data_IF_266998926299
#
_entry.id   IF_266998926299
#
_cell.length_a   1.000
_cell.length_b   1.000
_cell.length_c   1.000
_cell.angle_alpha   90.00
_cell.angle_beta   90.00
_cell.angle_gamma   90.00
#
_symmetry.space_group_name_H-M   'P 1'
#
loop_
_entity.id
_entity.type
_entity.pdbx_description
1 polymer ?
#
# COMPACT_ATOMS: atom_id res chain seq x y z
N UNK A 1 -6.97 19.18 -11.29
CA UNK A 1 -6.30 19.35 -12.12
C UNK A 1 -6.69 18.07 -13.70
N UNK A 2 -7.10 18.35 -14.73
CA UNK A 2 -7.21 17.56 -15.83
C UNK A 2 -7.53 16.12 -15.38
N UNK A 3 -9.10 15.80 -15.59
CA UNK A 3 -9.08 14.24 -16.17
C UNK A 3 -10.17 14.85 -17.53
N UNK A 4 -9.06 14.86 -18.49
CA UNK A 4 -9.92 15.02 -19.73
C UNK A 4 -8.65 14.77 -20.63
N UNK A 5 -8.70 13.59 -20.99
CA UNK A 5 -8.78 12.94 -22.60
C UNK A 5 -8.36 12.04 -23.10
N UNK A 6 -9.62 11.38 -23.38
CA UNK A 6 -9.96 10.12 -24.41
C UNK A 6 -10.86 10.62 -25.59
N UNK A 7 -10.58 11.72 -26.37
CA UNK A 7 -11.34 12.05 -27.33
C UNK A 7 -10.47 11.37 -28.72
N UNK A 8 -11.51 10.36 -28.48
CA UNK A 8 -11.24 9.59 -30.10
C UNK A 8 -13.32 9.38 -30.24
N UNK A 9 -13.26 10.14 -31.72
CA UNK A 9 -14.17 10.47 -32.38
C UNK A 9 -14.53 9.05 -33.40
N UNK A 10 -16.17 9.12 -33.48
CA UNK A 10 -16.97 8.75 -34.48
C UNK A 10 -17.45 7.20 -35.13
N UNK A 11 -18.46 7.26 -34.43
CA UNK A 11 -19.60 6.12 -35.34
C UNK A 11 -19.57 5.00 -35.39
N UNK A 12 -20.45 4.34 -35.08
CA UNK A 12 -21.25 3.15 -35.18
C UNK A 12 -20.88 1.99 -34.84
N UNK A 13 -21.02 1.13 -34.06
CA UNK A 13 -21.66 -0.43 -34.29
C UNK A 13 -22.23 -0.60 -32.98
N UNK A 14 -23.58 -1.00 -32.17
CA UNK A 14 -24.12 -1.29 -30.88
C UNK A 14 -23.52 -2.91 -30.59
N UNK A 15 -22.31 -3.44 -30.62
CA UNK A 15 -21.69 -4.52 -30.38
C UNK A 15 -20.87 -4.88 -29.90
N UNK A 16 -19.79 -4.11 -29.14
CA UNK A 16 -18.72 -4.21 -28.47
C UNK A 16 -18.79 -3.99 -26.90
N UNK A 17 -19.67 -3.61 -26.53
CA UNK A 17 -20.27 -2.97 -24.52
C UNK A 17 -19.83 -4.76 -23.84
N UNK A 18 -20.01 -5.67 -24.03
CA UNK A 18 -19.76 -7.13 -23.45
C UNK A 18 -18.47 -7.77 -23.17
N UNK A 19 -17.24 -6.84 -23.28
CA UNK A 19 -15.93 -7.69 -23.01
C UNK A 19 -15.31 -6.74 -21.95
N UNK A 20 -15.93 -5.70 -20.97
CA UNK A 20 -15.48 -5.17 -19.53
C UNK A 20 -15.64 -5.70 -18.42
N UNK A 21 -16.99 -6.58 -18.13
CA UNK A 21 -17.49 -7.12 -17.31
C UNK A 21 -16.13 -8.03 -15.74
N UNK A 22 -15.21 -7.70 -16.12
CA UNK A 22 -14.10 -8.47 -14.97
C UNK A 22 -13.01 -8.00 -15.13
N UNK A 23 -12.95 -6.85 -15.38
CA UNK A 23 -11.16 -5.86 -15.47
C UNK A 23 -10.72 -5.72 -13.76
N UNK A 24 -10.32 -6.62 -13.25
CA UNK A 24 -10.04 -6.33 -11.97
C UNK A 24 -8.49 -5.45 -11.85
N UNK A 25 -8.19 -4.58 -11.61
CA UNK A 25 -6.79 -3.59 -11.28
C UNK A 25 -6.51 -4.75 -10.06
N UNK A 26 -5.41 -5.46 -10.29
CA UNK A 26 -4.65 -5.97 -8.68
C UNK A 26 -3.61 -4.85 -8.78
N UNK A 27 -3.58 -4.57 -7.23
CA UNK A 27 -2.73 -3.23 -6.59
C UNK A 27 -1.74 -4.29 -6.21
N UNK A 28 -0.29 -3.80 -6.09
CA UNK A 28 0.60 -4.78 -5.40
C UNK A 28 1.02 -3.57 -4.18
N UNK A 29 1.27 -4.55 -2.90
CA UNK A 29 1.56 -4.05 -1.76
C UNK A 29 2.59 -4.17 -1.08
N UNK A 30 3.47 -3.38 -1.09
CA UNK A 30 4.97 -3.54 -0.79
C UNK A 30 5.00 -4.34 0.60
N UNK A 31 6.37 -5.46 0.83
CA UNK A 31 6.40 -6.48 1.91
C UNK A 31 6.27 -5.63 3.04
N UNK A 32 5.88 -5.96 4.24
CA UNK A 32 6.20 -5.48 5.18
C UNK A 32 5.49 -4.51 5.71
N UNK A 33 4.76 -3.55 5.23
CA UNK A 33 3.94 -2.08 5.33
C UNK A 33 2.56 -1.98 5.23
N UNK A 34 1.75 -2.87 6.80
CA UNK A 34 0.90 -3.50 6.37
C UNK A 34 -0.18 -1.66 6.34
N UNK A 35 0.53 -0.83 6.91
CA UNK A 35 -0.07 0.77 6.81
C UNK A 35 -0.52 1.05 5.62
N UNK A 36 0.02 0.35 4.80
CA UNK A 36 -0.59 0.86 3.40
C UNK A 36 -1.19 -0.34 2.64
N UNK A 37 -2.24 -0.94 3.53
CA UNK A 37 -3.38 -2.06 3.37
C UNK A 37 -3.98 -1.49 3.81
N UNK A 38 -5.60 -0.89 3.12
CA UNK A 38 -6.62 -0.42 4.08
C UNK A 38 -7.41 -1.56 4.65
N UNK A 39 -7.45 -2.63 4.30
CA UNK A 39 -7.43 -4.36 4.69
C UNK A 39 -7.42 -4.56 6.39
N UNK A 40 -6.02 -3.85 6.49
CA UNK A 40 -5.89 -3.72 7.83
C UNK A 40 -5.93 -3.10 8.83
N UNK A 41 -6.45 -1.78 8.21
CA UNK A 41 -6.94 -0.52 9.26
C UNK A 41 -8.76 -0.86 9.81
N UNK A 42 -9.28 -1.65 8.53
CA UNK A 42 -10.29 -1.92 8.90
C UNK A 42 -10.27 -3.19 10.07
N UNK A 43 -9.43 -4.09 9.94
CA UNK A 43 -9.44 -5.10 10.80
C UNK A 43 -8.96 -5.09 12.14
N UNK A 44 -8.19 -3.61 12.62
CA UNK A 44 -7.64 -3.14 13.68
C UNK A 44 -9.17 -2.10 14.07
N UNK A 45 -9.93 -2.10 13.60
CA UNK A 45 -11.10 -1.28 14.07
C UNK A 45 -12.26 -2.81 14.51
N UNK A 46 -12.13 -3.93 13.97
CA UNK A 46 -12.75 -4.78 13.95
C UNK A 46 -12.28 -5.25 15.44
N UNK A 47 -10.63 -5.43 15.60
CA UNK A 47 -10.16 -5.95 16.33
C UNK A 47 -10.34 -5.25 17.93
N UNK A 48 -10.26 -4.06 18.10
CA UNK A 48 -10.35 -3.15 18.84
C UNK A 48 -11.90 -3.10 19.36
N UNK A 49 -12.90 -2.98 18.18
CA UNK A 49 -14.17 -2.98 18.68
C UNK A 49 -14.59 -4.39 20.12
N UNK A 50 -14.33 -5.62 19.24
CA UNK A 50 -14.28 -6.73 20.09
C UNK A 50 -13.37 -6.80 21.20
N UNK A 51 -12.18 -6.56 21.38
CA UNK A 51 -11.50 -6.23 22.69
C UNK A 51 -12.48 -5.36 23.50
N UNK A 52 -12.79 -3.93 23.06
CA UNK A 52 -13.49 -3.48 24.14
C UNK A 52 -14.75 -4.09 24.44
N UNK A 53 -15.23 -4.60 23.82
CA UNK A 53 -16.77 -5.56 24.47
C UNK A 53 -17.17 -7.15 24.50
N UNK A 54 -15.96 -7.67 24.73
CA UNK A 54 -15.88 -9.09 24.59
C UNK A 54 -15.50 -9.37 26.29
N UNK A 55 -16.51 -9.15 27.35
CA UNK A 55 -16.54 -9.49 28.80
C UNK A 55 -16.39 -11.01 29.09
N UNK A 56 -17.12 -11.56 27.89
CA UNK A 56 -17.24 -13.10 28.78
C UNK A 56 -16.33 -14.12 28.26
N UNK A 57 -15.43 -13.77 27.10
CA UNK A 57 -14.56 -14.41 26.79
C UNK A 57 -14.45 -15.92 26.00
N UNK A 58 -15.87 -16.11 25.57
CA UNK A 58 -16.57 -16.60 24.64
C UNK A 58 -16.56 -16.73 23.73
N UNK A 59 -15.77 -17.73 22.09
CA UNK A 59 -15.74 -17.64 21.03
C UNK A 59 -16.98 -17.18 20.48
N UNK A 60 -18.21 -17.67 21.02
CA UNK A 60 -19.45 -17.43 20.26
C UNK A 60 -20.24 -16.28 20.26
N UNK A 61 -19.78 -15.33 21.44
CA UNK A 61 -19.53 -14.02 22.16
C UNK A 61 -18.81 -13.15 20.91
N UNK A 62 -17.26 -13.27 20.66
CA UNK A 62 -16.89 -12.66 19.98
C UNK A 62 -17.24 -12.81 18.05
N UNK A 63 -17.54 -14.13 18.07
CA UNK A 63 -18.41 -14.09 16.71
C UNK A 63 -19.51 -13.00 16.42
N UNK A 64 -20.47 -13.39 17.35
CA UNK A 64 -21.63 -12.08 17.35
C UNK A 64 -21.12 -11.00 17.03
N UNK A 65 -20.24 -10.33 18.20
CA UNK A 65 -19.55 -8.99 18.10
C UNK A 65 -18.91 -8.80 16.61
N UNK A 66 -17.97 -9.45 16.09
CA UNK A 66 -17.31 -9.09 14.88
C UNK A 66 -18.58 -9.16 13.86
N UNK A 67 -19.16 -10.29 13.56
CA UNK A 67 -20.87 -10.09 13.05
C UNK A 67 -21.71 -8.54 13.06
N UNK A 68 -21.94 -7.95 13.96
CA UNK A 68 -22.64 -6.55 14.33
C UNK A 68 -21.56 -5.63 14.03
N UNK A 69 -20.01 -5.68 14.28
CA UNK A 69 -19.27 -4.54 13.89
C UNK A 69 -19.00 -4.91 12.62
N UNK A 70 -19.47 -5.62 11.53
CA UNK A 70 -19.01 -5.86 9.92
C UNK A 70 -20.06 -5.30 9.70
N UNK A 71 -21.16 -5.41 10.07
CA UNK A 71 -22.54 -5.11 9.45
C UNK A 71 -23.16 -3.05 9.72
N UNK A 72 -21.83 -3.22 11.00
CA UNK A 72 -22.01 -1.82 11.18
C UNK A 72 -20.63 -0.54 10.45
N UNK A 73 -20.06 -1.39 9.69
CA UNK A 73 -18.84 -1.12 8.92
C UNK A 73 -19.07 -0.37 7.94
N UNK A 74 -19.14 1.17 7.93
CA UNK A 74 -20.28 1.75 6.92
C UNK A 74 -19.17 2.44 5.84
N UNK A 75 -19.45 3.31 4.85
CA UNK A 75 -18.75 4.28 3.88
C UNK A 75 -17.84 5.04 4.20
N UNK A 76 -18.06 5.94 5.28
CA UNK A 76 -17.27 6.60 6.27
C UNK A 76 -16.30 6.07 7.04
N UNK A 77 -16.19 4.81 7.44
CA UNK A 77 -15.21 4.29 7.65
C UNK A 77 -14.46 3.94 6.97
N UNK A 78 -14.61 3.12 6.11
CA UNK A 78 -13.53 2.70 4.72
C UNK A 78 -12.85 4.22 4.38
N UNK A 79 -13.54 5.30 3.63
CA UNK A 79 -13.13 6.70 3.61
C UNK A 79 -11.93 7.06 4.69
N UNK A 80 -12.18 6.90 5.63
CA UNK A 80 -11.36 7.06 6.89
C UNK A 80 -9.67 6.91 7.01
N UNK A 81 -10.26 5.30 6.43
CA UNK A 81 -9.15 3.91 6.24
C UNK A 81 -8.42 4.84 5.22
N UNK A 82 -8.58 4.46 4.07
CA UNK A 82 -8.16 5.00 2.61
C UNK A 82 -7.63 6.16 3.04
N UNK A 83 -8.07 6.83 3.30
CA UNK A 83 -7.48 8.46 3.43
C UNK A 83 -6.31 7.83 4.90
N UNK A 84 -6.11 7.48 5.66
CA UNK A 84 -4.77 7.50 6.03
C UNK A 84 -4.19 6.50 5.51
N UNK A 85 -4.09 5.56 4.55
CA UNK A 85 -3.41 4.92 3.80
C UNK A 85 -2.67 5.63 2.83
N UNK A 86 -3.76 6.95 2.16
CA UNK A 86 -3.13 7.80 0.81
C UNK A 86 -2.18 8.90 1.54
N UNK A 87 -2.47 9.13 3.20
CA UNK A 87 -1.88 9.59 3.54
C UNK A 87 -0.08 9.00 3.68
N UNK A 88 -0.17 8.04 3.97
CA UNK A 88 1.24 7.59 4.55
C UNK A 88 1.99 6.94 3.26
N UNK A 89 1.02 6.84 1.79
CA UNK A 89 2.11 7.12 0.84
C UNK A 89 2.53 8.12 0.36
N UNK A 90 2.21 8.97 0.80
CA UNK A 90 2.48 10.71 0.00
C UNK A 90 3.89 10.36 1.14
N UNK A 91 3.60 10.22 2.55
CA UNK A 91 4.35 10.67 3.65
C UNK A 91 5.46 9.81 3.21
N UNK A 92 5.91 8.63 2.77
CA UNK A 92 6.69 7.57 2.36
C UNK A 92 7.40 8.06 1.15
N UNK A 93 6.77 8.67 -0.46
CA UNK A 93 7.10 9.46 -1.51
C UNK A 93 7.94 10.72 -0.82
N UNK A 94 7.63 11.49 -0.16
CA UNK A 94 8.29 12.43 0.51
C UNK A 94 9.83 12.27 1.00
N UNK A 95 9.68 11.22 1.59
CA UNK A 95 11.01 10.59 2.21
C UNK A 95 11.56 10.41 1.44
N UNK A 96 11.31 9.30 0.48
CA UNK A 96 12.36 8.85 -0.70
C UNK A 96 12.98 10.10 -1.13
N UNK A 97 14.73 9.82 -1.03
CA UNK A 97 15.80 10.98 -2.03
C UNK A 97 15.27 10.59 -2.82
N UNK A 98 15.49 11.41 -3.80
CA UNK A 98 15.57 11.48 -5.24
C UNK A 98 16.88 10.76 -5.70
N UNK A 99 16.75 9.56 -6.06
CA UNK A 99 18.02 8.54 -6.28
C UNK A 99 18.07 8.93 -7.73
N UNK A 100 17.70 10.20 -8.52
CA UNK A 100 17.83 10.32 -10.03
C UNK A 100 18.79 10.41 -10.43
N UNK A 101 20.25 10.90 -9.87
CA UNK A 101 21.09 11.03 -10.33
C UNK A 101 21.92 9.42 -10.75
N UNK A 102 21.10 9.62 -12.13
CA UNK A 102 21.71 8.18 -12.84
C UNK A 102 23.40 8.13 -12.83
N UNK A 103 24.04 7.35 -12.02
CA UNK A 103 25.16 7.52 -12.36
C UNK A 103 25.25 5.87 -13.35
N UNK A 104 25.95 6.20 -14.57
CA UNK A 104 26.01 5.44 -15.64
C UNK A 104 26.80 4.58 -15.10
N UNK A 105 25.83 3.44 -15.00
CA UNK A 105 26.40 2.04 -14.28
C UNK A 105 27.16 0.96 -15.47
N UNK A 106 28.74 1.46 -15.62
CA UNK A 106 29.35 1.13 -17.00
C UNK A 106 30.10 -0.32 -16.08
N UNK A 107 29.14 -1.51 -16.36
CA UNK A 107 29.46 -2.96 -16.22
C UNK A 107 30.57 -3.15 -17.65
N UNK A 108 31.86 -2.72 -17.62
CA UNK A 108 32.62 -3.47 -18.58
C UNK A 108 33.13 -4.77 -18.08
N UNK A 109 32.80 -5.82 -19.24
CA UNK A 109 32.17 -7.13 -19.25
C UNK A 109 34.73 -7.83 -19.71
N UNK A 110 35.28 -7.22 -20.12
CA UNK A 110 36.34 -7.23 -20.44
C UNK A 110 37.28 -6.39 -19.91
N UNK A 111 37.74 -6.48 -18.51
CA UNK A 111 38.94 -5.52 -18.14
C UNK A 111 39.65 -6.55 -16.58
N UNK A 112 40.87 -7.34 -17.24
CA UNK A 112 41.24 -8.21 -16.11
C UNK A 112 41.54 -6.67 -15.43
N UNK A 113 41.05 -6.19 -14.19
CA UNK A 113 41.64 -5.56 -13.32
C UNK A 113 40.93 -5.64 -12.11
N UNK A 114 41.58 -6.20 -10.92
CA UNK A 114 41.13 -6.42 -9.67
C UNK A 114 40.48 -5.43 -8.80
N UNK A 115 39.97 -5.17 -8.76
CA UNK A 115 39.36 -3.83 -8.01
C UNK A 115 39.08 -4.02 -6.40
N UNK A 116 39.71 -2.92 -5.94
CA UNK A 116 39.83 -2.80 -4.66
C UNK A 116 38.52 -2.08 -4.24
N UNK A 117 38.14 -3.07 -3.07
CA UNK A 117 36.69 -2.63 -2.43
C UNK A 117 37.06 -1.64 -1.66
N UNK A 118 36.49 -0.44 -1.74
CA UNK A 118 36.61 0.61 -0.71
C UNK A 118 34.92 0.12 0.14
N UNK A 119 35.21 -0.82 1.16
CA UNK A 119 34.25 -0.96 2.16
C UNK A 119 34.07 0.34 2.69
N UNK A 120 32.82 0.61 2.67
CA UNK A 120 32.40 2.07 3.26
C UNK A 120 31.83 1.66 4.60
N UNK A 121 33.20 1.62 5.62
CA UNK A 121 32.58 1.86 7.26
C UNK A 121 31.47 2.65 7.47
N UNK A 122 30.37 2.29 7.85
CA UNK A 122 29.21 3.19 7.90
C UNK A 122 30.02 2.84 10.06
N UNK A 123 30.58 4.35 10.20
CA UNK A 123 30.67 4.82 11.53
C UNK A 123 29.35 4.23 12.73
N UNK A 124 29.17 3.45 13.22
CA UNK A 124 28.52 2.89 14.06
C UNK A 124 28.99 4.11 15.26
N UNK A 125 28.18 5.02 15.60
CA UNK A 125 28.35 5.80 16.75
C UNK A 125 27.57 5.38 17.48
N UNK A 126 27.98 4.40 18.44
CA UNK A 126 27.70 3.98 20.37
C UNK A 126 27.68 5.29 20.78
N UNK A 127 26.38 5.84 21.37
CA UNK A 127 26.66 6.95 22.27
C UNK A 127 25.52 6.00 23.31
N UNK A 128 25.67 5.12 24.24
CA UNK A 128 24.97 5.06 25.28
C UNK A 128 25.59 5.49 26.23
N UNK A 129 24.22 6.96 26.78
CA UNK A 129 23.88 7.89 27.92
C UNK A 129 22.71 8.09 28.13
#
# INVERSE_FOLDING_TARGET
MECLKAEVMMEGESEEFEYNKWHNIVLRLPPYHPELNPIEGIWALLKNHIAAHNVTFKLDDVWKLAEDKLKNIGVEEWEKVCAHVAKSEEEYISREHFTDDVHEFIIRVNNDSKSECNYFSSNEDDNDF
#
